data_IF_445178009888
#
_entry.id   IF_445178009888
#
_cell.length_a   1.000
_cell.length_b   1.000
_cell.length_c   1.000
_cell.angle_alpha   90.00
_cell.angle_beta   90.00
_cell.angle_gamma   90.00
#
_symmetry.space_group_name_H-M   'P 1'
#
loop_
_entity.id
_entity.type
_entity.pdbx_description
1 polymer ?
#
# COMPACT_ATOMS: atom_id res chain seq x y z
N UNK A 1 -9.04 -5.89 9.73
CA UNK A 1 -10.34 -5.50 10.65
C UNK A 1 -10.06 -3.72 9.85
N UNK A 2 -10.14 -3.10 8.74
CA UNK A 2 -10.45 -2.16 8.17
C UNK A 2 -12.13 -1.89 8.05
N UNK A 3 -12.42 -0.73 7.46
CA UNK A 3 -14.47 -0.27 7.36
C UNK A 3 -13.92 0.65 6.14
N UNK A 4 -14.95 0.22 5.46
CA UNK A 4 -15.52 0.55 4.22
C UNK A 4 -15.88 1.98 3.90
N UNK A 5 -15.26 2.67 3.17
CA UNK A 5 -15.91 4.13 3.06
C UNK A 5 -15.45 5.54 4.08
N UNK A 6 -16.45 6.12 4.25
CA UNK A 6 -16.20 7.90 5.65
C UNK A 6 -14.58 8.39 5.14
N UNK A 7 -14.43 8.68 3.44
CA UNK A 7 -12.85 9.07 3.70
C UNK A 7 -12.91 10.57 4.56
N UNK A 8 -11.75 10.17 5.34
CA UNK A 8 -11.40 10.80 6.27
C UNK A 8 -10.16 10.81 7.18
N UNK A 9 -10.01 11.21 8.35
CA UNK A 9 -9.00 10.98 9.29
C UNK A 9 -9.52 9.86 9.96
N UNK A 10 -10.42 9.33 10.28
CA UNK A 10 -10.69 7.94 10.96
C UNK A 10 -10.67 6.78 9.67
N UNK A 11 -10.39 6.79 8.45
CA UNK A 11 -10.41 5.88 8.05
C UNK A 11 -9.21 6.01 7.13
N UNK A 12 -8.55 7.06 7.77
CA UNK A 12 -7.04 7.16 6.66
C UNK A 12 -6.40 6.07 6.39
N UNK A 13 -5.93 5.07 7.58
CA UNK A 13 -4.90 4.22 7.37
C UNK A 13 -5.59 2.91 6.22
N UNK A 14 -6.95 2.99 6.38
CA UNK A 14 -7.68 2.50 5.17
C UNK A 14 -7.79 2.26 3.26
N UNK A 15 -6.85 3.74 3.45
CA UNK A 15 -6.50 3.95 2.00
C UNK A 15 -5.03 3.85 1.05
N UNK A 16 -5.21 2.66 0.11
CA UNK A 16 -4.40 2.45 -0.65
C UNK A 16 -4.67 3.41 -2.19
N UNK A 17 -3.42 3.36 -2.62
CA UNK A 17 -3.22 3.60 -4.63
C UNK A 17 -3.04 2.71 -5.19
N UNK A 18 -3.25 2.26 -6.76
CA UNK A 18 -2.89 1.63 -7.16
C UNK A 18 -1.88 2.42 -7.95
N UNK A 19 -1.11 2.24 -8.65
CA UNK A 19 0.08 2.95 -9.45
C UNK A 19 1.18 2.68 -10.45
N UNK A 20 0.63 3.17 -11.57
CA UNK A 20 1.19 2.59 -12.85
C UNK A 20 2.59 2.10 -12.68
N UNK A 21 3.87 1.22 -12.91
CA UNK A 21 4.71 1.00 -12.81
C UNK A 21 4.92 0.29 -14.04
N UNK A 22 5.57 1.04 -15.03
CA UNK A 22 6.04 0.84 -16.29
C UNK A 22 4.91 -0.12 -17.31
N UNK A 23 4.81 -1.49 -17.37
CA UNK A 23 3.53 -2.30 -17.89
C UNK A 23 2.84 -3.11 -16.44
N UNK A 24 3.23 -2.76 -15.45
CA UNK A 24 2.81 -3.32 -14.40
C UNK A 24 2.15 -1.98 -13.39
N UNK A 25 1.72 -2.90 -11.97
CA UNK A 25 1.23 -1.67 -11.29
C UNK A 25 1.93 -1.68 -9.67
N UNK A 26 2.20 -1.00 -8.93
CA UNK A 26 2.28 -0.74 -7.58
C UNK A 26 1.52 -0.79 -6.86
N UNK A 27 1.51 -1.13 -5.22
CA UNK A 27 0.38 -0.54 -4.47
C UNK A 27 1.08 0.59 -3.46
N UNK A 28 0.54 1.56 -3.26
CA UNK A 28 1.41 2.74 -2.24
C UNK A 28 0.31 2.94 -1.11
N UNK A 29 0.82 3.81 -0.20
CA UNK A 29 -0.10 3.65 1.10
C UNK A 29 0.49 5.56 0.89
N UNK A 30 -0.07 6.49 0.29
CA UNK A 30 -0.08 7.77 0.25
C UNK A 30 -1.81 8.15 0.19
N UNK A 31 -2.38 8.60 1.09
CA UNK A 31 -3.84 8.34 1.71
C UNK A 31 -3.98 10.07 1.12
N UNK A 32 -5.21 10.52 0.56
CA UNK A 32 -6.06 11.84 -0.15
C UNK A 32 -7.17 12.56 0.43
N UNK A 33 -7.29 11.52 1.35
CA UNK A 33 -8.62 11.64 1.90
C UNK A 33 -8.82 12.44 3.45
N UNK A 34 -7.58 13.39 3.84
CA UNK A 34 -7.10 14.05 4.69
C UNK A 34 -6.01 14.94 4.58
N UNK A 35 -6.06 16.01 5.43
CA UNK A 35 -4.96 17.32 5.39
C UNK A 35 -3.76 16.54 6.19
N UNK A 36 -4.10 15.35 7.07
CA UNK A 36 -3.44 15.16 7.54
C UNK A 36 -1.94 14.13 6.93
N UNK A 37 -0.40 15.03 7.34
CA UNK A 37 0.29 14.26 6.82
C UNK A 37 0.50 12.59 7.58
N UNK A 38 0.51 12.17 6.47
CA UNK A 38 0.95 10.47 6.25
C UNK A 38 2.19 9.95 5.95
N UNK A 39 2.77 8.63 6.00
CA UNK A 39 3.47 8.34 5.38
C UNK A 39 3.02 8.12 3.86
N UNK A 40 4.02 8.64 2.64
CA UNK A 40 3.64 8.37 1.17
C UNK A 40 4.36 7.03 0.93
N UNK A 41 4.55 6.46 0.79
CA UNK A 41 5.08 5.08 -0.05
C UNK A 41 4.55 3.52 -0.66
N UNK A 42 5.35 3.31 -1.46
CA UNK A 42 5.07 2.00 -1.77
C UNK A 42 5.31 1.18 -1.02
N UNK A 43 4.45 -0.03 -1.22
CA UNK A 43 4.58 -1.29 -0.85
C UNK A 43 5.62 -2.30 -1.49
N UNK A 44 6.35 -3.06 -0.03
CA UNK A 44 7.51 -3.93 -0.31
C UNK A 44 7.05 -5.61 -0.24
N UNK A 45 7.45 -6.52 -0.42
CA UNK A 45 7.61 -7.83 0.44
C UNK A 45 9.08 -8.15 1.47
N UNK A 46 8.34 -8.15 2.38
CA UNK A 46 9.19 -8.37 3.94
C UNK A 46 8.90 -9.56 4.39
N UNK A 47 10.23 -10.14 4.17
CA UNK A 47 10.42 -11.73 4.75
C UNK A 47 10.72 -11.73 6.20
N UNK A 48 10.11 -12.07 7.03
CA UNK A 48 10.00 -12.16 8.50
C UNK A 48 11.06 -13.48 9.05
N UNK A 49 11.12 -13.55 10.04
CA UNK A 49 12.60 -14.69 10.40
C UNK A 49 11.39 -16.30 10.48
N UNK A 50 10.08 -16.28 10.20
CA UNK A 50 9.42 -17.17 9.87
C UNK A 50 9.38 -18.00 8.65
N UNK A 51 10.00 -17.09 7.78
CA UNK A 51 10.00 -17.44 6.18
C UNK A 51 8.83 -16.67 5.59
N UNK A 52 7.54 -16.31 6.39
CA UNK A 52 6.64 -15.49 5.87
C UNK A 52 6.82 -14.37 5.40
N UNK A 53 5.75 -14.07 4.00
CA UNK A 53 5.89 -12.73 3.04
C UNK A 53 4.84 -11.32 3.63
N UNK A 54 5.34 -10.54 4.01
CA UNK A 54 3.97 -9.58 4.43
C UNK A 54 4.22 -8.98 3.28
N UNK A 55 3.17 -8.03 3.72
CA UNK A 55 3.80 -6.34 2.25
C UNK A 55 3.67 -5.38 4.24
N UNK A 56 5.04 -4.39 3.25
CA UNK A 56 5.21 -3.52 4.36
C UNK A 56 5.52 -2.12 3.06
N UNK A 57 5.31 -1.49 4.32
CA UNK A 57 5.79 -0.06 4.07
C UNK A 57 7.02 -0.07 4.75
N UNK A 58 8.29 -0.21 3.60
CA UNK A 58 9.35 0.11 4.55
C UNK A 58 10.34 0.94 2.97
N UNK A 59 11.35 1.81 3.11
CA UNK A 59 12.36 1.94 2.46
C UNK A 59 13.59 1.47 1.92
N UNK A 60 13.63 0.13 2.94
CA UNK A 60 14.62 -0.72 2.78
C UNK A 60 14.30 -1.99 1.79
N UNK A 61 12.85 -1.96 2.02
CA UNK A 61 12.51 -3.00 0.80
C UNK A 61 12.11 -2.20 -0.35
N UNK A 62 12.43 -3.36 -1.97
CA UNK A 62 11.80 -2.91 -3.12
C UNK A 62 10.34 -2.55 -3.02
N UNK A 63 9.96 -1.93 -3.57
CA UNK A 63 8.31 -2.14 -4.14
C UNK A 63 8.47 -3.28 -4.89
N UNK A 64 6.73 -3.80 -4.92
CA UNK A 64 6.38 -4.97 -5.08
C UNK A 64 5.49 -4.89 -6.31
N UNK A 65 5.82 -4.86 -7.42
CA UNK A 65 4.98 -4.56 -8.69
C UNK A 65 4.33 -5.98 -9.01
N UNK A 66 3.17 -5.64 -9.57
CA UNK A 66 2.09 -6.53 -9.33
C UNK A 66 1.69 -6.42 -10.80
N UNK A 67 0.83 -7.36 -11.18
CA UNK A 67 -0.52 -7.67 -12.34
C UNK A 67 -2.05 -7.88 -12.02
N UNK A 68 -2.89 -6.99 -12.07
CA UNK A 68 -4.55 -7.39 -11.91
C UNK A 68 -4.75 -8.83 -13.00
N UNK A 69 -5.03 -9.88 -12.96
CA UNK A 69 -5.69 -11.24 -13.15
C UNK A 69 -7.39 -10.71 -13.22
N UNK A 70 -7.79 -10.69 -13.81
CA UNK A 70 -8.96 -10.82 -13.65
C UNK A 70 -9.64 -12.39 -13.01
N UNK A 71 -10.59 -12.54 -12.00
CA UNK A 71 -11.06 -13.71 -11.38
C UNK A 71 -11.69 -14.55 -12.25
#
# INVERSE_FOLDING_TARGET
GGVEGNPGFDTIVNWFKIEKADKDYVLSFCPSVSTTKTLCRELGLYVDDTGNKHLALSDQVPSFRVVFKRA
#
